data_IF_295068564361
#
_entry.id   IF_295068564361
#
_cell.length_a   1.000
_cell.length_b   1.000
_cell.length_c   1.000
_cell.angle_alpha   90.00
_cell.angle_beta   90.00
_cell.angle_gamma   90.00
#
_symmetry.space_group_name_H-M   'P 1'
#
loop_
_entity.id
_entity.type
_entity.pdbx_description
1 polymer ?
#
# COMPACT_ATOMS: atom_id res chain seq x y z
N UNK A 1 -11.02 -3.51 -4.33
CA UNK A 1 -11.31 -4.95 -3.52
C UNK A 1 -12.65 -4.78 -3.13
N UNK A 2 -13.51 -5.67 -3.30
CA UNK A 2 -14.77 -6.00 -2.35
C UNK A 2 -14.80 -7.59 -2.05
N UNK A 3 -15.63 -7.85 -1.00
CA UNK A 3 -15.66 -8.72 -0.29
C UNK A 3 -16.19 -9.92 -1.37
N UNK A 4 -15.97 -10.94 -2.08
CA UNK A 4 -16.69 -11.66 -2.86
C UNK A 4 -17.72 -12.88 -1.41
N UNK A 5 -19.82 -12.66 -1.73
CA UNK A 5 -20.02 -13.68 -0.96
C UNK A 5 -19.45 -15.12 -1.51
N UNK A 6 -19.25 -16.20 -0.35
CA UNK A 6 -19.32 -17.81 -0.72
C UNK A 6 -19.56 -17.96 -1.46
N UNK A 7 -19.39 -19.11 -2.23
CA UNK A 7 -20.14 -19.59 -3.78
C UNK A 7 -20.05 -18.76 -4.88
N UNK A 8 -19.52 -17.54 -4.89
CA UNK A 8 -19.53 -17.32 -6.98
C UNK A 8 -18.15 -17.38 -7.48
N UNK A 9 -17.98 -18.61 -8.21
CA UNK A 9 -16.97 -18.62 -9.35
C UNK A 9 -16.09 -17.56 -9.51
N UNK A 10 -14.99 -17.86 -9.60
CA UNK A 10 -14.07 -16.42 -9.44
C UNK A 10 -14.36 -16.67 -10.67
N UNK A 11 -14.76 -14.94 -11.04
CA UNK A 11 -14.34 -14.39 -12.44
C UNK A 11 -13.22 -13.93 -12.63
N UNK A 12 -12.51 -14.82 -13.71
CA UNK A 12 -10.94 -14.40 -14.32
C UNK A 12 -10.64 -13.70 -15.36
N UNK A 13 -9.75 -12.93 -15.94
CA UNK A 13 -9.69 -12.45 -17.05
C UNK A 13 -8.77 -13.29 -17.88
N UNK A 14 -9.27 -14.17 -18.44
CA UNK A 14 -7.90 -14.66 -19.61
C UNK A 14 -7.68 -14.22 -20.86
N UNK A 15 -6.28 -13.83 -20.83
CA UNK A 15 -5.92 -12.94 -22.21
C UNK A 15 -4.29 -13.63 -22.91
N UNK A 16 -3.86 -13.14 -24.06
CA UNK A 16 -2.38 -13.20 -24.21
C UNK A 16 -1.65 -11.91 -23.56
N UNK A 17 -0.53 -12.64 -23.43
CA UNK A 17 0.83 -11.82 -22.80
C UNK A 17 1.75 -11.56 -23.93
N UNK A 18 1.95 -10.31 -23.60
CA UNK A 18 2.74 -8.72 -24.02
C UNK A 18 3.81 -8.20 -23.04
N UNK A 19 5.09 -8.51 -23.32
CA UNK A 19 6.05 -7.96 -22.53
C UNK A 19 6.76 -6.73 -23.16
N UNK A 20 6.42 -5.80 -21.84
CA UNK A 20 7.30 -4.33 -22.28
C UNK A 20 8.41 -4.72 -22.08
N UNK A 21 9.82 -4.02 -23.33
CA UNK A 21 11.14 -4.14 -22.64
C UNK A 21 11.55 -2.75 -23.23
N UNK A 22 10.90 -1.75 -23.69
CA UNK A 22 11.66 -0.52 -24.35
C UNK A 22 10.39 0.61 -24.04
N UNK A 23 10.32 1.61 -23.59
CA UNK A 23 9.47 2.75 -23.20
C UNK A 23 9.87 3.67 -24.32
N UNK A 24 9.60 3.24 -25.40
CA UNK A 24 10.22 4.59 -26.82
C UNK A 24 9.93 4.38 -27.68
N UNK A 25 8.82 3.40 -27.99
CA UNK A 25 8.53 3.19 -29.60
C UNK A 25 6.54 3.83 -29.56
N UNK A 26 6.56 4.48 -30.00
CA UNK A 26 5.37 5.29 -31.33
C UNK A 26 4.43 3.89 -31.53
N UNK A 27 4.47 2.92 -31.89
CA UNK A 27 4.03 1.97 -32.73
C UNK A 27 3.64 0.65 -31.56
N UNK A 28 3.34 1.22 -30.49
CA UNK A 28 3.14 0.11 -29.31
C UNK A 28 1.34 -0.11 -29.22
N UNK A 29 0.63 0.66 -29.40
CA UNK A 29 -0.46 0.46 -28.94
C UNK A 29 -1.28 -0.78 -29.65
N UNK A 30 -0.67 -0.94 -30.76
CA UNK A 30 -1.79 -1.98 -31.51
C UNK A 30 -1.62 -3.31 -30.59
N UNK A 31 0.41 -3.17 -30.56
CA UNK A 31 0.64 -4.36 -29.74
C UNK A 31 0.11 -4.99 -28.43
N UNK A 32 -0.63 -4.01 -27.49
CA UNK A 32 -1.39 -4.27 -26.06
C UNK A 32 -2.57 -4.22 -26.07
N UNK A 33 -3.34 -3.78 -26.68
CA UNK A 33 -5.14 -3.45 -27.13
C UNK A 33 -5.26 -5.15 -26.93
N UNK A 34 -5.70 -5.56 -25.48
CA UNK A 34 -7.07 -6.55 -25.41
C UNK A 34 -5.84 -7.42 -25.23
N UNK A 35 -4.70 -7.22 -24.29
CA UNK A 35 -3.48 -8.43 -23.75
C UNK A 35 -3.31 -7.88 -22.13
N UNK A 36 -2.57 -8.68 -21.55
CA UNK A 36 -1.76 -8.85 -20.30
C UNK A 36 -0.68 -8.04 -20.58
N UNK A 37 -0.38 -7.41 -20.23
CA UNK A 37 0.94 -6.37 -19.70
C UNK A 37 1.74 -6.71 -18.82
N UNK A 38 3.21 -6.88 -18.73
CA UNK A 38 4.35 -7.56 -17.83
C UNK A 38 5.12 -6.42 -17.92
N UNK A 39 5.12 -5.87 -16.76
CA UNK A 39 6.11 -5.05 -16.03
C UNK A 39 7.23 -4.71 -14.94
N UNK A 40 8.16 -4.43 -15.19
CA UNK A 40 9.19 -5.01 -14.40
C UNK A 40 9.00 -3.71 -13.26
N UNK A 41 8.68 -3.22 -13.00
CA UNK A 41 8.42 -1.56 -12.01
C UNK A 41 6.99 -2.02 -11.61
N UNK A 42 6.86 -1.04 -10.59
CA UNK A 42 5.94 -0.84 -10.00
C UNK A 42 5.16 0.49 -10.89
N UNK A 43 3.74 0.64 -11.22
CA UNK A 43 3.02 1.67 -11.81
C UNK A 43 1.23 1.80 -11.61
N UNK A 44 1.02 2.51 -11.09
CA UNK A 44 -0.63 3.42 -11.18
C UNK A 44 -1.14 2.44 -12.28
N UNK A 45 -1.06 2.16 -13.45
CA UNK A 45 -1.77 1.45 -14.62
C UNK A 45 -2.00 1.95 -15.73
N UNK A 46 -1.73 3.48 -15.49
CA UNK A 46 -2.54 4.62 -16.62
C UNK A 46 -2.22 4.20 -17.81
N UNK A 47 -0.39 3.85 -18.10
CA UNK A 47 -0.17 3.55 -19.18
C UNK A 47 -0.39 2.51 -19.86
N UNK A 48 -0.76 1.44 -19.35
CA UNK A 48 -1.57 -0.35 -19.76
C UNK A 48 -2.77 0.30 -19.86
N UNK A 49 -3.37 1.36 -19.11
CA UNK A 49 -4.93 1.42 -19.02
C UNK A 49 -5.17 2.46 -20.57
N UNK A 50 -4.49 3.40 -20.68
CA UNK A 50 -4.71 4.20 -21.85
C UNK A 50 -4.47 3.73 -23.07
N UNK A 51 -3.45 2.47 -22.95
CA UNK A 51 -3.24 1.50 -24.41
C UNK A 51 -4.31 0.79 -24.24
N UNK A 52 -5.61 0.65 -23.74
CA UNK A 52 -6.42 -0.75 -23.42
C UNK A 52 -6.18 -1.64 -23.59
N UNK A 53 -5.07 -1.93 -22.78
CA UNK A 53 -4.30 -3.20 -22.15
C UNK A 53 -5.55 -4.23 -21.59
N UNK A 54 -5.98 -5.50 -21.76
CA UNK A 54 -7.03 -6.02 -20.88
C UNK A 54 -6.54 -6.54 -19.14
N UNK A 55 -4.87 -6.53 -19.27
CA UNK A 55 -4.48 -6.25 -17.80
C UNK A 55 -3.09 -6.43 -17.69
N UNK A 56 -2.74 -6.38 -16.09
CA UNK A 56 -1.17 -5.86 -16.03
C UNK A 56 -0.69 -6.45 -14.51
N UNK A 57 0.53 -7.02 -15.19
CA UNK A 57 1.09 -7.84 -13.96
C UNK A 57 2.45 -7.31 -13.93
N UNK A 58 2.48 -6.82 -12.60
CA UNK A 58 3.90 -5.80 -12.31
C UNK A 58 4.70 -6.90 -11.75
N UNK A 59 6.09 -6.71 -11.32
CA UNK A 59 6.69 -7.96 -10.87
C UNK A 59 7.48 -6.55 -9.64
N UNK A 60 8.24 -6.62 -8.34
CA UNK A 60 8.97 -6.36 -7.48
C UNK A 60 9.64 -6.77 -6.74
N UNK A 61 9.98 -5.98 -5.89
CA UNK A 61 10.45 -6.93 -4.16
C UNK A 61 9.25 -6.52 -3.45
N UNK A 62 9.32 -7.69 -2.29
CA UNK A 62 8.06 -8.29 -1.62
C UNK A 62 7.30 -7.97 -0.35
N UNK A 63 8.94 -7.51 0.29
CA UNK A 63 8.30 -7.39 1.96
C UNK A 63 7.63 -5.74 1.92
N UNK A 64 6.46 -5.60 2.55
CA UNK A 64 6.26 -3.95 2.99
C UNK A 64 5.74 -3.51 1.75
N UNK A 65 5.55 -3.89 0.14
CA UNK A 65 5.17 -3.31 -0.99
C UNK A 65 3.73 -3.76 -0.53
N UNK A 66 2.95 -2.63 -1.33
CA UNK A 66 1.13 -2.51 -1.21
C UNK A 66 1.04 -2.30 -3.22
N UNK A 67 -0.23 -2.57 -3.11
CA UNK A 67 -0.95 -2.22 -4.48
C UNK A 67 -2.10 -2.22 -4.28
N UNK A 68 -2.27 -0.79 -4.45
CA UNK A 68 -3.72 -0.05 -4.22
C UNK A 68 -4.59 -0.44 -5.65
N UNK A 69 -5.60 -0.30 -5.56
CA UNK A 69 -6.71 -0.39 -6.74
C UNK A 69 -5.97 0.21 -8.03
N UNK A 70 -6.13 -0.42 -8.91
CA UNK A 70 -5.76 -0.19 -10.01
C UNK A 70 -6.84 -0.39 -11.38
N UNK A 71 -6.60 0.56 -12.72
CA UNK A 71 -7.91 0.91 -13.50
C UNK A 71 -7.93 -0.01 -14.43
N UNK A 72 -7.39 -1.38 -14.04
CA UNK A 72 -7.06 -2.67 -14.94
C UNK A 72 -7.22 -3.83 -14.51
N UNK A 73 -7.81 -5.09 -14.53
CA UNK A 73 -7.07 -6.09 -13.89
C UNK A 73 -5.66 -6.22 -13.96
N UNK A 74 -5.28 -6.57 -12.11
CA UNK A 74 -3.76 -6.31 -12.37
C UNK A 74 -3.18 -7.16 -10.80
N UNK A 75 -2.14 -7.69 -11.15
CA UNK A 75 -1.58 -8.22 -9.79
C UNK A 75 0.27 -8.04 -9.84
N UNK A 76 0.51 -8.33 -9.04
CA UNK A 76 1.73 -7.53 -8.81
C UNK A 76 2.46 -9.21 -7.48
N UNK A 77 3.53 -9.12 -8.28
CA UNK A 77 4.54 -10.79 -7.63
C UNK A 77 5.75 -9.55 -7.34
N UNK A 78 6.56 -11.25 -6.42
CA UNK A 78 7.70 -10.98 -5.95
C UNK A 78 8.38 -11.02 -7.56
N UNK A 79 9.85 -11.05 -7.34
CA UNK A 79 11.01 -11.45 -8.59
C UNK A 79 11.13 -12.72 -9.02
N UNK A 80 10.90 -13.99 -7.98
CA UNK A 80 10.89 -14.90 -8.29
C UNK A 80 10.03 -15.80 -8.99
N UNK A 81 8.48 -15.21 -8.28
CA UNK A 81 7.15 -15.45 -9.20
C UNK A 81 7.24 -14.97 -10.76
N UNK A 82 7.42 -13.57 -10.74
CA UNK A 82 7.38 -13.08 -11.87
C UNK A 82 8.62 -13.39 -13.20
N UNK A 83 9.51 -13.78 -12.16
CA UNK A 83 10.86 -14.33 -13.37
C UNK A 83 10.34 -16.40 -14.01
N UNK A 84 9.27 -16.81 -13.08
CA UNK A 84 8.58 -17.86 -13.86
C UNK A 84 7.42 -17.29 -14.98
N UNK A 85 7.19 -16.31 -15.12
CA UNK A 85 5.99 -15.89 -15.76
C UNK A 85 6.71 -15.82 -17.34
N UNK A 86 8.30 -14.94 -17.44
CA UNK A 86 8.96 -14.84 -17.96
C UNK A 86 9.18 -16.18 -18.88
N UNK A 87 10.20 -17.60 -17.96
CA UNK A 87 10.18 -18.40 -18.63
C UNK A 87 8.66 -19.61 -19.29
N UNK A 88 8.09 -19.40 -18.76
CA UNK A 88 6.36 -19.81 -19.02
C UNK A 88 6.60 -19.18 -20.60
N UNK A 89 6.46 -17.97 -20.84
CA UNK A 89 6.19 -17.15 -21.98
C UNK A 89 7.24 -17.74 -22.93
N UNK A 90 8.70 -17.75 -22.69
CA UNK A 90 9.88 -18.33 -23.38
C UNK A 90 9.40 -19.84 -23.88
N UNK A 91 8.95 -20.53 -23.44
CA UNK A 91 8.42 -21.51 -23.89
C UNK A 91 7.26 -22.19 -24.49
N UNK A 92 6.21 -21.13 -25.03
CA UNK A 92 5.43 -21.48 -25.51
C UNK A 92 5.48 -21.28 -26.93
N UNK A 93 4.49 -21.84 -27.80
CA UNK A 93 4.83 -21.83 -29.24
C UNK A 93 4.89 -20.92 -29.90
N UNK A 94 5.26 -20.72 -30.94
CA UNK A 94 5.62 -19.30 -31.69
C UNK A 94 3.91 -19.50 -32.76
N UNK A 95 3.36 -18.71 -33.49
CA UNK A 95 2.44 -18.93 -34.47
C UNK A 95 2.76 -17.44 -35.15
N UNK A 96 2.56 -17.53 -36.73
CA UNK A 96 2.45 -16.12 -37.21
C UNK A 96 0.98 -15.71 -37.60
N UNK A 97 0.89 -14.53 -37.42
CA UNK A 97 -0.61 -14.34 -37.95
C UNK A 97 0.11 -12.46 -38.71
N UNK A 98 -0.49 -12.23 -39.95
CA UNK A 98 0.24 -10.67 -40.57
C UNK A 98 1.54 -11.06 -40.76
N UNK A 99 1.83 -12.02 -41.29
CA UNK A 99 3.62 -12.16 -41.44
C UNK A 99 4.32 -11.44 -39.99
N UNK A 100 3.67 -11.12 -39.08
CA UNK A 100 4.31 -10.94 -37.36
C UNK A 100 4.58 -12.70 -36.66
N UNK A 101 5.89 -12.78 -35.69
CA UNK A 101 5.67 -14.07 -34.89
C UNK A 101 4.88 -13.07 -33.61
N UNK A 102 3.95 -13.92 -32.93
CA UNK A 102 3.73 -14.51 -31.61
C UNK A 102 3.85 -15.44 -31.14
N UNK A 103 3.88 -15.63 -29.54
CA UNK A 103 4.18 -16.53 -28.49
C UNK A 103 2.72 -16.36 -28.49
N UNK A 104 2.07 -17.91 -28.39
CA UNK A 104 0.77 -18.39 -27.97
C UNK A 104 0.48 -18.46 -26.34
N UNK A 105 1.54 -17.70 -25.18
CA UNK A 105 1.05 -17.57 -23.89
C UNK A 105 -0.44 -16.87 -23.20
N UNK A 106 -1.10 -17.35 -22.58
CA UNK A 106 -1.97 -16.58 -22.34
C UNK A 106 -1.98 -16.92 -20.65
N UNK A 107 -2.56 -16.05 -19.97
CA UNK A 107 -2.99 -15.85 -18.51
C UNK A 107 -4.19 -15.80 -17.75
N UNK A 108 -4.35 -15.89 -16.89
CA UNK A 108 -5.43 -15.33 -15.92
C UNK A 108 -5.07 -14.65 -14.76
N UNK A 109 -5.96 -13.01 -14.88
CA UNK A 109 -5.87 -12.67 -13.24
C UNK A 109 -7.22 -13.20 -12.70
N UNK A 110 -7.49 -13.28 -11.39
CA UNK A 110 -8.29 -13.38 -10.50
C UNK A 110 -8.67 -12.74 -9.89
N UNK A 111 -9.74 -12.25 -9.29
CA UNK A 111 -10.59 -11.53 -8.27
C UNK A 111 -9.48 -11.69 -7.04
N UNK A 112 -9.42 -10.49 -6.42
CA UNK A 112 -8.33 -10.43 -4.95
C UNK A 112 -9.27 -11.52 -4.01
N UNK A 113 -8.51 -12.00 -3.34
CA UNK A 113 -8.79 -12.66 -1.79
C UNK A 113 -8.00 -11.96 -0.56
N UNK A 114 -8.60 -12.26 0.27
CA UNK A 114 -8.13 -11.75 1.94
C UNK A 114 -7.17 -13.58 2.42
N UNK A 115 -6.41 -12.65 2.64
CA UNK A 115 -5.25 -13.55 3.29
C UNK A 115 -4.40 -13.22 4.70
N UNK A 116 -4.56 -14.08 5.59
CA UNK A 116 -3.80 -14.12 6.69
C UNK A 116 -2.27 -13.78 6.72
N UNK A 117 -1.73 -12.20 7.07
CA UNK A 117 -0.35 -12.68 6.80
C UNK A 117 0.24 -12.48 8.18
N UNK A 118 1.05 -13.52 8.35
CA UNK A 118 1.52 -14.42 10.28
C UNK A 118 2.81 -13.53 10.54
N UNK A 119 3.03 -12.59 9.23
CA UNK A 119 4.15 -11.70 9.81
C UNK A 119 3.98 -10.08 10.20
N UNK A 120 2.53 -10.21 10.64
CA UNK A 120 1.98 -8.55 10.43
C UNK A 120 2.26 -8.33 12.45
N UNK A 121 2.57 -7.29 12.62
CA UNK A 121 2.73 -6.29 12.00
C UNK A 121 4.05 -5.35 11.96
N UNK A 122 4.51 -4.85 10.56
CA UNK A 122 5.72 -4.70 10.17
C UNK A 122 5.18 -3.23 9.29
N UNK A 123 6.17 -2.28 8.87
CA UNK A 123 6.00 -1.03 8.54
C UNK A 123 6.43 -1.24 6.90
N UNK A 124 5.44 -0.78 6.45
CA UNK A 124 5.01 -0.67 4.90
C UNK A 124 6.63 0.12 4.22
N UNK A 125 6.70 -0.59 2.93
CA UNK A 125 8.31 0.10 2.11
C UNK A 125 7.49 1.57 1.97
N UNK A 126 6.56 1.97 2.02
CA UNK A 126 6.46 3.30 1.48
C UNK A 126 5.94 4.61 2.67
N UNK A 127 6.54 4.37 3.99
CA UNK A 127 6.36 4.43 5.40
C UNK A 127 7.49 4.93 5.44
N UNK A 128 7.80 6.83 5.80
CA UNK A 128 8.84 7.60 5.56
C UNK A 128 9.72 6.42 7.06
N UNK A 129 11.07 7.02 7.01
CA UNK A 129 11.56 6.75 7.92
C UNK A 129 12.48 7.93 8.78
N UNK A 130 12.71 7.57 10.07
CA UNK A 130 13.80 8.89 10.60
C UNK A 130 15.56 8.98 10.00
N UNK A 131 16.40 9.25 11.00
CA UNK A 131 15.98 10.08 12.30
C UNK A 131 15.85 11.25 11.61
N UNK A 132 15.12 12.60 12.73
CA UNK A 132 13.96 13.77 11.66
C UNK A 132 15.08 14.73 11.78
N UNK A 133 15.03 15.31 10.54
CA UNK A 133 16.27 16.21 9.70
C UNK A 133 15.90 17.54 10.45
N UNK A 134 15.32 17.86 11.12
CA UNK A 134 15.25 19.17 11.96
C UNK A 134 15.75 19.10 13.06
N UNK A 135 15.26 18.24 14.05
CA UNK A 135 16.57 17.66 15.67
C UNK A 135 17.15 16.34 15.68
N UNK A 136 17.91 16.08 15.38
CA UNK A 136 17.80 14.79 15.63
C UNK A 136 18.22 14.06 17.37
N UNK A 137 17.83 14.98 18.08
CA UNK A 137 17.71 14.48 19.35
C UNK A 137 16.10 14.68 19.89
N UNK A 138 15.33 14.49 18.90
CA UNK A 138 13.64 14.18 18.91
C UNK A 138 13.61 12.94 18.04
N UNK A 139 13.68 11.67 18.25
CA UNK A 139 13.31 10.57 17.46
C UNK A 139 11.88 10.63 16.66
N UNK A 140 11.88 10.33 14.85
CA UNK A 140 10.28 10.30 14.68
C UNK A 140 11.16 8.92 13.74
N UNK A 141 9.79 8.46 13.34
CA UNK A 141 8.56 8.64 13.82
C UNK A 141 7.84 8.59 15.47
N UNK A 142 7.15 9.05 16.10
CA UNK A 142 6.60 8.46 17.35
C UNK A 142 6.14 7.28 17.78
N UNK A 143 4.82 6.76 16.80
CA UNK A 143 4.05 5.60 16.62
C UNK A 143 3.83 5.16 15.44
N UNK A 144 3.37 3.72 15.18
CA UNK A 144 2.74 3.02 14.14
C UNK A 144 1.50 2.60 14.48
N UNK A 145 0.79 3.07 13.20
CA UNK A 145 -0.77 2.42 13.35
C UNK A 145 -1.31 1.87 12.14
N UNK A 146 -2.57 1.07 12.17
CA UNK A 146 -2.91 0.55 10.94
C UNK A 146 -3.46 1.54 9.93
N UNK A 147 -2.65 1.70 8.45
CA UNK A 147 -2.72 1.87 7.64
C UNK A 147 -2.23 1.39 5.92
N UNK A 148 -2.02 0.18 5.98
CA UNK A 148 -2.43 -0.49 4.68
C UNK A 148 -3.54 -1.77 4.55
N UNK A 149 -4.30 -1.33 3.40
CA UNK A 149 -4.93 -1.65 3.10
C UNK A 149 -6.47 -1.40 3.69
N UNK A 150 -6.88 -0.28 4.29
CA UNK A 150 -7.73 0.33 4.87
C UNK A 150 -8.91 0.33 4.20
N UNK A 151 -10.00 -0.40 4.51
CA UNK A 151 -11.58 0.29 3.84
C UNK A 151 -12.12 1.25 4.37
N UNK A 152 -12.36 2.40 4.03
CA UNK A 152 -13.01 3.56 4.22
C UNK A 152 -13.95 4.32 2.96
N UNK A 153 -15.06 5.18 3.38
CA UNK A 153 -15.93 6.21 3.08
C UNK A 153 -15.49 6.25 1.61
N UNK A 154 -15.68 6.13 0.46
CA UNK A 154 -15.13 6.91 -0.89
C UNK A 154 -16.01 7.64 -1.89
N UNK A 155 -15.73 8.74 -1.74
CA UNK A 155 -16.82 9.91 -3.27
C UNK A 155 -16.92 8.75 -3.95
N UNK A 156 -18.26 8.97 -4.87
CA UNK A 156 -19.14 7.85 -5.65
C UNK A 156 -18.61 8.98 -6.89
N UNK A 157 -18.03 9.91 -7.26
CA UNK A 157 -17.78 10.97 -8.22
C UNK A 157 -15.66 10.34 -8.59
N UNK A 158 -15.21 10.40 -7.35
CA UNK A 158 -13.63 10.17 -7.60
C UNK A 158 -12.92 8.66 -7.94
N UNK A 159 -12.58 8.46 -9.32
CA UNK A 159 -12.01 7.08 -9.84
C UNK A 159 -11.10 6.43 -8.61
N UNK A 160 -11.38 4.88 -9.12
CA UNK A 160 -11.34 4.05 -7.52
C UNK A 160 -9.83 3.78 -7.31
N UNK A 161 -8.89 4.02 -8.63
CA UNK A 161 -7.67 3.81 -9.11
C UNK A 161 -7.37 5.02 -8.94
N UNK A 162 -7.58 6.12 -8.99
CA UNK A 162 -6.86 7.73 -8.77
C UNK A 162 -6.37 7.85 -10.54
N UNK A 163 -6.64 7.23 -11.32
CA UNK A 163 -6.60 7.43 -13.06
C UNK A 163 -7.85 7.86 -13.66
N UNK A 164 -7.35 9.33 -14.32
CA UNK A 164 -8.76 9.87 -14.96
C UNK A 164 -9.32 8.68 -16.03
N UNK A 165 -10.33 8.61 -16.79
CA UNK A 165 -11.11 7.67 -17.59
C UNK A 165 -11.44 6.48 -16.75
N UNK A 166 -10.95 5.93 -15.80
CA UNK A 166 -11.47 4.84 -14.64
C UNK A 166 -13.03 5.27 -14.21
N UNK A 167 -14.12 5.13 -14.90
CA UNK A 167 -15.61 4.86 -14.15
C UNK A 167 -16.08 4.23 -13.58
N UNK A 168 -15.68 3.29 -12.66
CA UNK A 168 -16.05 3.01 -11.77
C UNK A 168 -16.42 3.52 -10.53
N UNK A 169 -17.64 3.04 -10.28
CA UNK A 169 -18.03 3.94 -9.23
C UNK A 169 -18.07 2.85 -7.76
N UNK A 170 -17.53 3.65 -6.28
CA UNK A 170 -18.05 2.94 -5.08
C UNK A 170 -18.25 3.22 -4.25
N UNK A 171 -18.75 2.88 -3.29
CA UNK A 171 -18.97 3.70 -1.78
C UNK A 171 -17.97 4.00 -0.92
N UNK A 172 -16.71 2.94 -1.20
CA UNK A 172 -15.78 2.31 -0.04
C UNK A 172 -14.90 2.19 -1.00
N UNK A 173 -13.65 2.41 -0.72
CA UNK A 173 -12.15 2.22 -1.59
C UNK A 173 -11.67 1.85 -0.34
N UNK A 174 -10.45 0.69 -0.64
CA UNK A 174 -9.33 0.42 -0.16
C UNK A 174 -7.82 1.02 -0.64
N UNK A 175 -7.25 1.58 0.44
CA UNK A 175 -5.98 2.77 -0.17
C UNK A 175 -4.94 2.21 1.25
N UNK A 176 -3.96 2.53 0.73
CA UNK A 176 -2.86 2.42 1.79
C UNK A 176 -2.14 4.07 1.97
N UNK A 177 -1.46 3.92 2.92
CA UNK A 177 -0.76 5.32 3.07
C UNK A 177 -0.85 5.86 4.99
N UNK A 178 0.37 6.69 5.19
CA UNK A 178 0.25 7.16 6.39
C UNK A 178 -0.64 7.98 6.64
N UNK A 179 -1.32 8.82 5.73
CA UNK A 179 -2.60 9.12 5.58
C UNK A 179 -3.61 8.12 5.89
N UNK A 180 -3.79 6.98 5.81
CA UNK A 180 -4.53 6.26 6.93
C UNK A 180 -4.30 5.86 8.31
N UNK A 181 -2.68 5.60 8.47
CA UNK A 181 -2.56 5.35 10.12
C UNK A 181 -2.98 6.76 10.70
N UNK A 182 -2.87 8.04 10.35
CA UNK A 182 -3.15 9.09 10.89
C UNK A 182 -4.48 9.16 11.61
N UNK A 183 -5.83 9.28 10.60
CA UNK A 183 -7.39 9.25 11.50
C UNK A 183 -7.01 7.94 12.77
N UNK A 184 -6.43 7.11 12.40
CA UNK A 184 -6.47 5.47 14.08
C UNK A 184 -6.29 6.30 15.43
N UNK A 185 -4.88 7.05 15.01
CA UNK A 185 -4.34 7.84 15.94
C UNK A 185 -5.00 9.00 16.58
N UNK A 186 -5.01 9.82 15.48
CA UNK A 186 -6.31 10.93 15.85
C UNK A 186 -7.67 10.49 16.65
N UNK A 187 -8.19 9.60 16.12
CA UNK A 187 -9.70 8.54 16.64
C UNK A 187 -9.19 8.42 18.49
N UNK A 188 -7.94 8.05 18.35
CA UNK A 188 -7.64 7.22 20.08
C UNK A 188 -7.06 8.32 20.62
N UNK A 189 -6.79 9.10 20.16
CA UNK A 189 -5.97 10.31 20.85
C UNK A 189 -7.36 11.23 21.53
N UNK A 190 -8.64 11.64 20.76
CA UNK A 190 -9.62 12.06 21.17
C UNK A 190 -10.53 11.18 22.03
N UNK A 191 -10.70 9.88 21.90
CA UNK A 191 -10.67 8.90 22.46
C UNK A 191 -9.77 9.15 24.13
N UNK A 192 -8.99 8.96 23.90
CA UNK A 192 -8.10 8.96 25.71
C UNK A 192 -8.68 11.01 26.10
N UNK A 193 -9.10 11.81 25.37
CA UNK A 193 -9.45 12.93 25.86
C UNK A 193 -11.01 13.24 26.49
N UNK A 194 -11.54 12.36 25.92
CA UNK A 194 -12.81 12.00 26.38
C UNK A 194 -12.81 11.13 27.86
N UNK A 195 -11.56 10.57 28.53
CA UNK A 195 -11.65 9.75 29.57
C UNK A 195 -10.91 11.04 30.24
N UNK A 196 -10.03 12.03 29.87
CA UNK A 196 -8.75 12.86 30.36
C UNK A 196 -9.25 14.15 29.97
N UNK A 197 -9.96 14.61 30.11
CA UNK A 197 -10.48 15.81 29.86
C UNK A 197 -9.67 17.02 29.59
N UNK A 198 -8.89 17.13 30.78
CA UNK A 198 -8.16 18.49 31.32
C UNK A 198 -6.08 17.97 30.85
N UNK A 199 -6.06 16.95 30.05
CA UNK A 199 -4.62 16.80 29.56
C UNK A 199 -4.45 17.49 28.80
N UNK A 200 -3.12 17.83 28.48
CA UNK A 200 -2.50 18.38 27.11
C UNK A 200 -2.19 17.43 26.05
N UNK A 201 -2.24 18.19 24.82
CA UNK A 201 -1.83 17.85 23.78
C UNK A 201 -0.34 16.93 24.17
N UNK A 202 0.88 16.66 24.80
CA UNK A 202 1.93 16.68 25.48
C UNK A 202 1.77 15.13 26.25
N UNK A 203 0.63 15.03 27.12
CA UNK A 203 -0.21 14.21 28.09
C UNK A 203 -0.71 12.96 27.00
N UNK A 204 -1.43 13.18 25.76
CA UNK A 204 -1.96 12.97 25.24
C UNK A 204 -1.26 12.01 24.38
N UNK A 205 -0.27 12.43 23.56
CA UNK A 205 0.98 12.13 22.75
C UNK A 205 1.58 11.39 23.87
N UNK A 206 1.91 11.46 25.14
CA UNK A 206 2.70 10.70 25.74
C UNK A 206 2.12 9.27 26.31
N UNK A 207 0.67 9.20 26.34
CA UNK A 207 -0.19 7.59 26.69
C UNK A 207 0.27 7.29 25.56
N UNK A 208 -0.14 7.91 24.18
CA UNK A 208 -0.54 6.94 22.98
C UNK A 208 1.34 6.52 22.72
N UNK A 209 2.60 6.91 23.04
CA UNK A 209 3.75 6.28 22.82
C UNK A 209 4.30 5.45 23.89
N UNK A 210 4.05 6.03 24.89
CA UNK A 210 4.32 4.69 26.65
C UNK A 210 3.42 3.66 26.52
N UNK A 211 2.20 3.52 26.06
CA UNK A 211 1.58 2.08 25.73
C UNK A 211 1.71 1.32 24.30
N UNK A 212 2.53 2.14 23.95
CA UNK A 212 2.26 1.43 22.28
C UNK A 212 3.06 0.02 22.22
N UNK A 213 2.63 -1.03 21.99
CA UNK A 213 3.26 -2.29 21.70
C UNK A 213 4.37 -2.54 20.99
N UNK A 214 4.99 -3.46 21.19
CA UNK A 214 6.33 -2.91 20.83
C UNK A 214 6.17 -3.99 19.38
N UNK A 215 7.31 -3.44 18.37
CA UNK A 215 7.16 -4.64 17.18
C UNK A 215 8.64 -4.81 16.73
N UNK A 216 8.51 -5.70 16.11
CA UNK A 216 9.55 -6.70 15.90
C UNK A 216 10.77 -5.94 14.52
N UNK A 217 11.82 -6.04 15.49
CA UNK A 217 12.94 -4.82 14.68
C UNK A 217 13.63 -5.94 13.35
N UNK A 218 13.34 -7.48 13.59
CA UNK A 218 13.57 -8.29 12.64
C UNK A 218 12.62 -7.67 11.09
N UNK A 219 12.01 -7.19 11.13
CA UNK A 219 10.69 -6.95 9.86
C UNK A 219 10.78 -5.79 9.92
N UNK A 220 11.72 -5.10 10.69
CA UNK A 220 12.06 -3.79 10.59
C UNK A 220 13.41 -3.21 11.07
N UNK A 221 14.28 -3.17 10.38
CA UNK A 221 15.74 -2.91 10.29
C UNK A 221 16.30 -1.98 10.91
N UNK A 222 15.27 -0.16 10.50
CA UNK A 222 15.27 0.50 11.12
C UNK A 222 15.08 0.78 12.49
N UNK A 223 14.28 -0.05 13.08
CA UNK A 223 13.88 0.03 14.52
C UNK A 223 12.72 1.12 14.77
N UNK A 224 13.27 1.70 15.72
CA UNK A 224 12.61 3.20 16.32
C UNK A 224 12.78 4.24 15.17
N UNK A 225 13.66 4.35 14.28
CA UNK A 225 13.58 5.39 13.26
C UNK A 225 11.68 4.68 11.76
N UNK A 226 12.01 3.15 12.63
CA UNK A 226 10.35 2.76 11.47
C UNK A 226 8.85 3.31 11.67
N UNK A 227 9.54 2.71 13.49
CA UNK A 227 7.81 2.28 14.47
C UNK A 227 7.54 3.39 15.31
N UNK A 228 8.51 4.00 15.47
CA UNK A 228 8.67 4.92 16.95
C UNK A 228 9.01 3.88 18.10
N UNK A 229 8.19 4.33 19.20
CA UNK A 229 7.32 3.48 20.06
C UNK A 229 6.71 2.15 20.46
N UNK A 230 6.05 1.87 18.51
CA UNK A 230 5.75 0.90 18.60
C UNK A 230 4.15 0.65 17.74
N UNK A 231 3.58 0.07 17.88
CA UNK A 231 2.02 -0.65 17.44
C UNK A 231 1.02 0.21 18.27
N UNK A 232 0.46 1.31 17.93
CA UNK A 232 -0.99 1.86 18.60
C UNK A 232 -1.71 0.67 19.64
N UNK A 233 -2.02 1.07 20.49
CA UNK A 233 -2.87 -0.05 21.70
C UNK A 233 -4.18 1.20 22.46
N UNK A 234 -4.93 1.07 21.43
CA UNK A 234 -6.19 2.28 22.03
C UNK A 234 -6.67 1.66 22.92
N UNK A 235 -6.81 0.53 23.88
CA UNK A 235 -7.26 0.16 24.90
C UNK A 235 -6.49 -0.02 26.21
N UNK A 236 -5.06 0.46 26.03
CA UNK A 236 -4.12 0.75 27.33
C UNK A 236 -3.74 2.25 27.11
N UNK A 237 -3.97 3.25 25.74
CA UNK A 237 -3.68 4.60 25.72
C UNK A 237 -4.46 5.10 26.83
N UNK A 238 -5.68 5.10 27.12
CA UNK A 238 -6.16 5.94 28.30
C UNK A 238 -5.86 5.55 29.59
N UNK A 239 -5.49 4.63 30.08
CA UNK A 239 -5.06 4.39 31.35
C UNK A 239 -3.19 3.93 31.40
N UNK A 240 -2.35 4.88 30.89
CA UNK A 240 -0.56 4.44 31.22
C UNK A 240 0.07 4.74 31.90
N UNK A 241 -0.89 4.52 33.43
CA UNK A 241 0.14 5.16 35.07
C UNK A 241 0.34 6.24 35.15
N UNK A 242 1.71 7.05 34.02
CA UNK A 242 2.35 7.76 34.26
C UNK A 242 2.30 8.68 32.99
N UNK A 243 2.52 10.24 32.57
CA UNK A 243 2.80 10.90 31.49
C UNK A 243 3.73 11.56 31.79
N UNK A 244 4.65 11.64 30.57
CA UNK A 244 5.72 12.87 30.16
C UNK A 244 4.85 14.56 30.05
N UNK A 245 4.63 15.10 30.83
CA UNK A 245 4.08 16.36 30.35
C UNK A 245 4.75 17.68 30.20
N UNK A 246 4.60 18.11 29.38
CA UNK A 246 5.41 19.32 28.50
C UNK A 246 3.79 20.57 28.49
N UNK A 247 4.66 21.83 28.83
CA UNK A 247 3.85 23.01 28.61
C UNK A 247 4.36 23.62 26.80
N UNK A 248 3.58 25.10 26.46
CA UNK A 248 3.71 25.31 25.41
C UNK A 248 4.98 25.98 25.36
N UNK A 249 5.58 27.17 26.65
CA UNK A 249 7.31 27.43 26.85
C UNK A 249 7.87 26.48 26.98
N UNK A 250 7.92 25.25 27.47
CA UNK A 250 8.91 24.55 27.33
C UNK A 250 9.64 24.35 25.62
N UNK A 251 8.52 24.18 24.61
CA UNK A 251 8.67 24.11 23.37
C UNK A 251 9.67 25.45 23.07
N UNK A 252 8.97 26.74 23.21
CA UNK A 252 9.27 27.89 23.24
C UNK A 252 10.84 28.06 23.57
N UNK A 253 11.36 27.23 24.85
CA UNK A 253 12.70 26.92 25.28
C UNK A 253 13.22 26.28 24.25
N UNK A 254 12.86 25.24 23.98
CA UNK A 254 14.12 24.02 22.94
C UNK A 254 13.70 24.79 21.62
N UNK A 255 13.23 26.03 21.19
CA UNK A 255 13.43 26.52 20.07
C UNK A 255 14.46 27.46 19.88
N UNK A 256 14.80 28.24 21.18
CA UNK A 256 15.56 28.98 21.87
C UNK A 256 17.40 28.59 21.75
N UNK A 257 16.90 27.64 21.77
CA UNK A 257 18.52 26.80 22.61
C UNK A 257 18.77 26.68 23.86
#
# INVERSE_FOLDING_TARGET
MVPSKPGQTPAAISVALSLLNDSNLPSAIEYRQGKIVICNAHTNGRGPFLAGAAGLVMKGRVVGDVVDSLPLSASFLSVDKGSKINMYKNSTRISILYGKLFRNATASIFRSNEVTDKLAPYIPSFSSRGPNPISRNILKPDLAAPGVYILAAWSPIAPISGVEGDDRVVNYNIISGTSMACPHVSATAAYIKSFHPTWSPAAIKSSLITTANPMRSNLNPESEFAYGSGLLDPIKAPFPGLIYDIEELDYVRFLRG
#
